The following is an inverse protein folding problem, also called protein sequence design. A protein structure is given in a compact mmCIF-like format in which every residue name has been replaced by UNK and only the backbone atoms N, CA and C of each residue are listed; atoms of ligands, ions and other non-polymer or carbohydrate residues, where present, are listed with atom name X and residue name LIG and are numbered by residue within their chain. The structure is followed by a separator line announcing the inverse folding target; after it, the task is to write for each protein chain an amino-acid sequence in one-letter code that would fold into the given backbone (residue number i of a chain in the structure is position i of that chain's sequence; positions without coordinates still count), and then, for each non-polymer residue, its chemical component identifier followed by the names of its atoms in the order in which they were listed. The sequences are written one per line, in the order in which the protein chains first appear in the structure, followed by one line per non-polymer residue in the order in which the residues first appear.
data_IF_990117927726
#
_entry.id   IF_990117927726
#
_cell.length_a   1.000
_cell.length_b   1.000
_cell.length_c   1.000
_cell.angle_alpha   90.00
_cell.angle_beta   90.00
_cell.angle_gamma   90.00
#
_symmetry.space_group_name_H-M   'P 1'
#
loop_
_entity.id
_entity.type
_entity.pdbx_description
1 polymer ?
#
# COMPACT_ATOMS: atom_id res chain seq x y z
N UNK A 1 15.32 -3.35 -13.80
CA UNK A 1 14.33 -1.95 -14.07
C UNK A 1 13.27 -1.44 -12.69
N UNK A 2 13.38 -0.55 -12.04
CA UNK A 2 12.91 -0.06 -10.70
C UNK A 2 11.47 -0.07 -10.90
N UNK A 3 11.02 -0.03 -9.74
CA UNK A 3 9.28 0.49 -9.45
C UNK A 3 9.24 1.70 -10.24
N UNK A 4 9.87 3.02 -10.16
CA UNK A 4 9.66 3.71 -10.40
C UNK A 4 9.90 4.08 -12.31
N UNK A 5 10.93 3.31 -12.72
CA UNK A 5 11.05 3.54 -14.50
C UNK A 5 10.16 2.46 -15.11
N UNK A 6 9.45 1.41 -13.97
CA UNK A 6 8.76 1.04 -14.98
C UNK A 6 7.21 1.50 -15.21
N UNK A 7 6.78 2.14 -14.22
CA UNK A 7 5.80 3.23 -14.18
C UNK A 7 6.12 4.04 -15.31
N UNK A 8 7.00 4.98 -15.26
CA UNK A 8 7.18 5.89 -16.15
C UNK A 8 7.56 5.69 -17.87
N UNK A 9 7.64 4.26 -18.07
CA UNK A 9 7.59 3.35 -19.21
C UNK A 9 6.04 2.85 -19.44
N UNK A 10 5.55 3.39 -18.57
CA UNK A 10 4.10 2.55 -18.99
C UNK A 10 3.68 1.44 -18.57
N UNK A 11 4.43 0.59 -18.32
CA UNK A 11 4.47 -1.06 -18.10
C UNK A 11 4.06 -1.30 -16.96
N UNK A 12 2.97 -2.27 -16.97
CA UNK A 12 2.33 -3.08 -15.99
C UNK A 12 3.62 -3.51 -14.61
N UNK A 13 2.89 -2.94 -13.35
CA UNK A 13 3.51 -3.00 -11.86
C UNK A 13 2.66 -3.89 -10.89
N UNK A 14 3.67 -4.78 -10.89
CA UNK A 14 3.08 -5.88 -9.66
C UNK A 14 3.74 -5.48 -8.35
N UNK A 15 3.04 -4.77 -7.31
CA UNK A 15 3.55 -5.02 -6.02
C UNK A 15 3.08 -5.65 -5.12
N UNK A 16 3.44 -6.23 -3.95
CA UNK A 16 3.64 -7.04 -2.94
C UNK A 16 3.28 -6.76 -1.67
N UNK A 17 1.90 -6.93 -0.73
CA UNK A 17 2.38 -6.23 0.53
C UNK A 17 2.70 -7.28 1.65
N UNK A 18 3.76 -6.95 2.25
CA UNK A 18 4.92 -7.71 3.37
C UNK A 18 4.66 -6.79 4.59
N UNK A 19 3.77 -7.39 5.83
CA UNK A 19 3.98 -6.75 6.60
C UNK A 19 5.18 -7.14 7.75
N UNK A 20 5.89 -6.47 8.21
CA UNK A 20 6.48 -7.20 9.49
C UNK A 20 6.19 -7.93 10.30
N UNK A 21 7.08 -9.08 10.84
CA UNK A 21 6.47 -9.91 12.19
C UNK A 21 6.20 -8.91 13.54
N UNK A 22 5.21 -9.37 14.10
CA UNK A 22 5.60 -9.16 16.06
C UNK A 22 6.43 -10.07 15.78
N UNK A 23 7.64 -9.41 16.20
CA UNK A 23 8.94 -9.78 16.57
C UNK A 23 10.16 -9.41 16.04
N UNK A 24 11.27 -10.09 16.13
CA UNK A 24 12.40 -9.58 15.54
C UNK A 24 13.48 -10.65 14.73
N UNK A 25 12.37 -11.74 14.53
CA UNK A 25 12.61 -13.15 13.51
C UNK A 25 11.84 -12.30 12.34
N UNK A 26 12.70 -12.10 11.19
CA UNK A 26 12.44 -11.69 9.95
C UNK A 26 12.33 -13.09 8.95
N UNK A 27 12.50 -13.94 9.36
CA UNK A 27 12.94 -15.50 8.36
C UNK A 27 11.65 -15.71 7.20
N UNK A 28 10.14 -16.04 7.86
CA UNK A 28 9.47 -15.90 7.22
C UNK A 28 9.09 -14.94 6.21
N UNK A 29 8.92 -14.18 6.24
CA UNK A 29 8.57 -12.85 5.62
C UNK A 29 10.06 -12.88 4.46
N UNK A 30 10.85 -13.03 4.77
CA UNK A 30 11.94 -12.85 3.72
C UNK A 30 11.69 -14.36 2.86
N UNK A 31 11.31 -15.46 3.56
CA UNK A 31 11.33 -16.75 2.77
C UNK A 31 10.76 -16.47 1.42
N UNK A 32 8.97 -16.09 1.86
CA UNK A 32 7.91 -15.69 1.76
C UNK A 32 8.91 -14.45 0.33
N UNK A 33 8.82 -13.47 0.21
CA UNK A 33 9.67 -12.81 -0.32
C UNK A 33 10.78 -13.18 -1.38
N UNK A 34 11.52 -13.79 -1.10
CA UNK A 34 12.10 -14.99 -2.07
C UNK A 34 11.98 -15.92 -2.99
N UNK A 35 10.61 -16.34 -2.21
CA UNK A 35 9.99 -17.24 -3.72
C UNK A 35 9.26 -16.39 -4.67
N UNK A 36 8.83 -15.11 -4.57
CA UNK A 36 8.58 -14.43 -5.29
C UNK A 36 9.57 -13.18 -6.52
N UNK A 37 10.50 -13.62 -5.68
CA UNK A 37 11.64 -12.47 -6.25
C UNK A 37 11.59 -13.13 -7.84
N UNK A 38 11.67 -11.57 -8.48
CA UNK A 38 11.54 -11.43 -9.86
C UNK A 38 10.35 -11.18 -10.73
N UNK A 39 9.42 -11.51 -9.91
CA UNK A 39 7.95 -11.40 -10.20
C UNK A 39 7.24 -10.68 -9.30
N UNK A 40 7.74 -9.50 -8.54
CA UNK A 40 7.02 -8.46 -8.05
C UNK A 40 8.68 -7.23 -7.79
N UNK A 41 8.08 -6.29 -8.12
CA UNK A 41 8.63 -4.93 -8.94
C UNK A 41 8.78 -4.42 -7.74
N UNK A 42 8.11 -4.26 -6.76
CA UNK A 42 8.29 -3.74 -5.35
C UNK A 42 7.76 -4.18 -3.91
N UNK A 43 8.37 -4.47 -3.09
CA UNK A 43 7.21 -4.55 -1.86
C UNK A 43 6.52 -3.58 -0.77
N UNK A 44 5.33 -3.43 -0.85
CA UNK A 44 5.04 -2.84 0.46
C UNK A 44 5.11 -3.23 1.83
N UNK A 45 5.65 -2.22 2.82
CA UNK A 45 5.61 -2.73 3.62
C UNK A 45 4.82 -1.96 5.16
N UNK A 46 4.02 -2.05 5.22
CA UNK A 46 3.16 -1.11 5.86
C UNK A 46 3.74 -0.75 7.41
N UNK A 47 3.26 0.49 8.05
CA UNK A 47 3.77 0.74 9.04
C UNK A 47 2.69 0.54 10.03
N UNK A 48 2.92 -0.78 11.02
CA UNK A 48 1.87 -1.57 12.27
C UNK A 48 0.66 -0.98 11.57
N UNK A 49 -0.12 -2.12 10.56
CA UNK A 49 -1.19 -1.93 9.53
C UNK A 49 -2.41 -2.12 10.71
N UNK A 50 -3.53 -1.85 10.90
CA UNK A 50 -4.56 -2.14 11.73
C UNK A 50 -4.17 -2.23 13.17
N UNK A 51 -3.11 -1.04 13.46
CA UNK A 51 -2.38 -0.30 14.76
C UNK A 51 -2.20 -1.58 15.37
N UNK A 52 -1.52 -2.89 15.11
CA UNK A 52 -0.95 -4.22 15.61
C UNK A 52 0.05 -3.56 16.09
N UNK A 53 1.05 -3.63 16.97
CA UNK A 53 2.60 -3.88 17.64
C UNK A 53 3.04 -4.69 16.38
N UNK A 54 3.76 -4.61 16.16
CA UNK A 54 4.76 -5.05 14.55
C UNK A 54 6.18 -4.01 14.81
N UNK A 55 7.09 -5.45 14.28
CA UNK A 55 8.30 -4.62 13.75
C UNK A 55 8.25 -3.20 12.95
N UNK A 56 8.44 -2.00 12.43
CA UNK A 56 8.61 -0.92 11.97
C UNK A 56 8.85 -1.62 10.44
N UNK A 57 8.05 -0.50 9.56
CA UNK A 57 8.03 -0.28 7.83
C UNK A 57 9.73 -0.52 7.59
N UNK A 58 10.40 0.51 8.63
CA UNK A 58 11.77 0.91 8.14
C UNK A 58 12.84 -0.70 8.10
N UNK A 59 12.18 -1.30 9.17
CA UNK A 59 13.41 -2.37 9.71
C UNK A 59 12.63 -3.84 8.55
N UNK A 60 11.53 -3.38 8.30
CA UNK A 60 10.89 -4.46 7.02
C UNK A 60 11.56 -4.37 5.87
N UNK A 61 11.59 -3.06 5.44
CA UNK A 61 12.25 -2.58 4.12
C UNK A 61 13.93 -2.66 3.77
N UNK A 62 14.39 -2.81 5.21
CA UNK A 62 15.70 -2.90 4.98
C UNK A 62 16.01 -4.44 5.19
N UNK A 63 15.25 -5.25 5.95
CA UNK A 63 15.43 -6.85 5.65
C UNK A 63 15.50 -7.03 3.99
N UNK A 64 14.58 -6.83 3.60
CA UNK A 64 13.85 -7.38 1.96
C UNK A 64 15.34 -6.58 1.28
N UNK A 65 15.90 -5.43 1.35
CA UNK A 65 16.56 -4.69 0.24
C UNK A 65 17.88 -5.17 -0.14
N UNK A 66 18.37 -5.66 1.93
CA UNK A 66 19.81 -6.73 1.87
C UNK A 66 19.46 -7.71 0.34
N UNK A 67 18.62 -8.00 0.34
CA UNK A 67 18.45 -9.41 -0.50
C UNK A 67 18.23 -9.45 -1.85
N UNK A 68 18.15 -7.91 -2.14
CA UNK A 68 17.46 -7.05 -3.25
C UNK A 68 16.34 -7.09 -4.21
N UNK A 69 15.34 -6.85 -2.86
CA UNK A 69 13.88 -6.85 -3.30
C UNK A 69 13.70 -5.08 -3.05
N UNK A 70 13.52 -4.78 -4.04
CA UNK A 70 12.75 -3.56 -3.41
C UNK A 70 11.37 -3.17 -2.90
N UNK A 71 11.70 -1.92 -2.45
CA UNK A 71 11.16 -1.62 -1.01
C UNK A 71 9.97 -0.58 -1.52
N UNK A 72 8.67 -0.47 -0.54
CA UNK A 72 7.91 0.86 -0.44
C UNK A 72 8.03 1.26 1.33
N UNK A 73 8.49 1.99 1.53
CA UNK A 73 8.58 2.23 3.10
C UNK A 73 7.20 3.23 3.26
N UNK A 74 6.42 2.56 4.09
CA UNK A 74 5.32 3.02 4.39
C UNK A 74 5.26 4.15 5.49
N UNK A 75 5.25 5.62 5.77
CA UNK A 75 5.19 6.12 7.05
C UNK A 75 3.89 6.54 7.73
N UNK A 76 4.12 6.65 8.67
CA UNK A 76 2.28 6.88 9.53
C UNK A 76 2.50 8.02 10.48
N UNK A 77 1.72 8.88 10.42
CA UNK A 77 1.57 9.86 11.31
C UNK A 77 1.10 9.95 12.96
N UNK A 78 0.13 8.44 12.69
CA UNK A 78 -0.22 8.41 14.24
C UNK A 78 0.66 8.11 15.55
N UNK A 79 1.33 7.53 15.44
CA UNK A 79 2.36 6.98 16.63
C UNK A 79 3.59 7.71 16.74
N UNK A 80 4.12 8.83 15.72
CA UNK A 80 5.50 9.43 15.62
C UNK A 80 5.18 10.95 15.55
N UNK A 81 6.02 11.86 15.93
CA UNK A 81 6.44 13.10 16.15
C UNK A 81 6.62 13.67 14.54
N UNK A 82 7.27 14.53 14.57
CA UNK A 82 7.55 15.65 13.00
C UNK A 82 9.42 15.34 13.39
N UNK A 83 9.78 14.74 14.44
CA UNK A 83 11.41 14.59 14.38
C UNK A 83 11.49 13.42 14.17
N UNK A 84 10.58 12.46 15.09
CA UNK A 84 11.00 10.88 14.52
C UNK A 84 10.67 10.61 13.10
N UNK A 85 9.70 11.39 12.42
CA UNK A 85 9.02 11.04 11.27
C UNK A 85 10.21 11.42 9.98
N UNK A 86 10.94 13.05 10.00
CA UNK A 86 11.65 12.86 10.01
C UNK A 86 13.31 12.36 9.80
N UNK A 87 13.14 11.63 11.09
CA UNK A 87 14.65 11.62 11.14
C UNK A 87 14.19 9.41 10.38
N UNK A 88 13.44 8.57 10.64
CA UNK A 88 13.24 7.30 9.69
C UNK A 88 13.09 8.06 8.34
N UNK A 89 13.01 8.51 7.68
CA UNK A 89 12.84 9.29 6.05
C UNK A 89 14.22 9.40 5.72
N UNK A 90 14.85 10.32 6.56
CA UNK A 90 16.39 10.71 6.51
C UNK A 90 17.04 9.06 7.00
N UNK A 91 16.60 8.49 7.32
CA UNK A 91 17.39 7.55 7.36
C UNK A 91 16.94 6.21 6.26
N UNK A 92 15.99 6.22 6.02
CA UNK A 92 15.40 5.85 4.96
C UNK A 92 16.35 5.67 3.33
N UNK A 93 16.03 7.40 3.25
CA UNK A 93 17.24 7.89 2.55
C UNK A 93 18.26 7.74 2.20
N UNK A 94 19.26 7.83 3.18
CA UNK A 94 20.46 7.18 3.61
C UNK A 94 20.92 5.57 3.27
N UNK A 95 19.87 5.13 3.38
CA UNK A 95 19.78 3.33 3.68
C UNK A 95 19.68 2.79 2.29
N UNK A 96 19.51 3.70 1.35
CA UNK A 96 18.97 3.06 -0.37
C UNK A 96 17.18 2.86 -0.50
N UNK A 97 16.45 3.37 0.22
CA UNK A 97 15.49 2.90 0.00
C UNK A 97 14.51 4.11 -1.19
N UNK A 98 14.30 3.45 -2.34
CA UNK A 98 13.52 4.24 -3.46
C UNK A 98 12.19 5.10 -3.20
N UNK A 99 11.50 4.39 -2.55
CA UNK A 99 10.27 4.29 -2.76
C UNK A 99 9.60 4.76 -1.04
N UNK A 100 8.44 5.69 -1.43
CA UNK A 100 8.42 6.21 0.28
C UNK A 100 6.49 6.09 -0.05
N UNK A 101 5.42 5.99 1.06
CA UNK A 101 4.63 5.83 0.94
C UNK A 101 3.92 6.97 2.01
N UNK A 102 3.00 7.75 2.27
CA UNK A 102 2.90 8.92 3.14
C UNK A 102 1.49 7.74 3.70
N UNK A 103 0.92 7.58 4.38
CA UNK A 103 -0.45 6.78 5.23
C UNK A 103 -0.82 7.68 6.46
N UNK A 104 -2.27 8.35 6.64
CA UNK A 104 -2.60 8.55 8.12
C UNK A 104 -2.34 7.45 9.08
N UNK A 105 -2.47 6.45 9.00
CA UNK A 105 -2.13 5.28 9.92
C UNK A 105 -4.27 4.87 10.07
N UNK A 106 -4.23 3.93 10.73
CA UNK A 106 -5.83 3.29 11.34
C UNK A 106 -5.86 3.63 12.74
N UNK A 107 -6.92 4.18 13.50
CA UNK A 107 -7.06 4.45 14.69
C UNK A 107 -6.73 3.84 15.89
N UNK A 108 -5.73 4.00 16.89
CA UNK A 108 -5.20 3.49 17.41
C UNK A 108 -5.58 2.22 18.36
N UNK A 109 -6.81 2.62 18.76
CA UNK A 109 -7.77 2.15 19.54
C UNK A 109 -8.84 0.40 18.83
N UNK A 110 -8.09 0.34 17.39
CA UNK A 110 -8.59 -0.33 16.40
C UNK A 110 -7.27 -2.03 16.87
N UNK A 111 -6.43 -1.58 17.41
CA UNK A 111 -5.38 -2.17 17.40
C UNK A 111 -5.18 -3.08 18.78
N UNK A 112 -3.95 -3.64 18.81
CA UNK A 112 -3.59 -4.52 20.22
C UNK A 112 -3.37 -3.51 21.30
N UNK A 113 -2.89 -2.51 21.29
CA UNK A 113 -2.54 -1.65 22.40
C UNK A 113 -3.35 -0.45 22.54
N UNK A 114 -4.97 -0.66 22.56
CA UNK A 114 -5.74 0.62 22.34
C UNK A 114 -5.69 1.87 23.94
N UNK A 115 -4.85 1.20 24.44
CA UNK A 115 -4.54 2.21 25.82
C UNK A 115 -3.15 3.09 25.21
N UNK A 116 -2.76 3.04 24.57
CA UNK A 116 -1.42 3.92 23.78
C UNK A 116 -1.85 5.07 23.55
N UNK A 117 -1.27 5.96 23.50
CA UNK A 117 -1.35 7.62 22.88
C UNK A 117 -1.10 7.85 21.83
N UNK A 118 -1.98 7.62 20.94
CA UNK A 118 -1.78 8.62 19.71
C UNK A 118 -0.57 9.74 19.56
N UNK A 119 0.01 10.02 18.96
CA UNK A 119 0.98 11.24 18.53
C UNK A 119 0.17 12.45 17.35
N UNK A 120 0.15 11.79 16.62
CA UNK A 120 -0.54 12.68 15.45
C UNK A 120 -0.23 14.22 15.59
N UNK A 121 1.14 14.01 15.75
CA UNK A 121 1.48 15.43 15.30
C UNK A 121 1.71 16.54 14.27
N UNK A 122 1.35 15.58 13.33
CA UNK A 122 1.79 16.55 11.58
C UNK A 122 0.61 15.63 11.11
N UNK A 123 -0.61 15.97 9.98
CA UNK A 123 -1.18 15.16 9.56
C UNK A 123 -0.34 14.87 7.64
N UNK A 124 -1.27 14.36 6.81
CA UNK A 124 -0.59 13.60 5.89
C UNK A 124 -0.14 14.27 5.45
N UNK A 125 -0.86 15.79 4.85
CA UNK A 125 -0.27 17.28 3.98
C UNK A 125 0.66 17.53 4.55
N UNK A 126 0.97 17.76 5.70
CA UNK A 126 2.05 18.12 6.36
C UNK A 126 3.24 17.67 6.24
N UNK A 127 3.42 16.17 6.64
CA UNK A 127 4.09 15.35 6.20
C UNK A 127 4.38 15.16 4.71
N UNK A 128 4.09 15.26 3.55
CA UNK A 128 3.82 15.58 2.44
C UNK A 128 4.87 16.78 1.72
N UNK A 129 4.53 17.40 2.55
CA UNK A 129 5.27 18.66 2.37
C UNK A 129 6.36 18.46 3.06
N UNK A 130 6.64 17.97 4.40
CA UNK A 130 7.50 17.94 4.71
C UNK A 130 8.83 16.94 3.96
N UNK A 131 8.40 16.00 3.24
CA UNK A 131 8.85 15.01 2.67
C UNK A 131 9.42 16.11 1.40
N UNK A 132 8.44 16.95 0.21
CA UNK A 132 8.95 17.47 -0.65
C UNK A 132 10.62 18.74 -0.10
N UNK A 133 9.91 19.10 0.41
CA UNK A 133 11.25 20.38 1.57
C UNK A 133 12.81 19.46 1.73
N UNK A 134 12.35 18.13 2.21
CA UNK A 134 13.37 17.62 2.44
C UNK A 134 14.17 16.68 1.22
N UNK A 135 13.71 16.61 -0.12
CA UNK A 135 13.69 16.48 -1.48
C UNK A 135 14.37 17.83 -1.54
N UNK A 136 14.31 18.99 -1.34
CA UNK A 136 14.47 20.20 -1.93
C UNK A 136 16.05 20.26 -0.57
N UNK A 137 16.49 19.42 -0.30
CA UNK A 137 17.42 19.78 0.51
C UNK A 137 17.74 20.17 1.75
N UNK A 138 15.57 20.49 2.94
CA UNK A 138 15.75 20.99 4.38
C UNK A 138 14.86 20.42 4.62
N UNK A 139 14.73 20.28 5.93
CA UNK A 139 14.15 19.43 7.23
C UNK A 139 13.14 20.88 7.39
N UNK A 140 12.20 20.23 7.84
CA UNK A 140 10.89 21.54 8.34
C UNK A 140 10.71 22.47 8.40
N UNK A 141 12.23 22.45 9.25
CA UNK A 141 12.60 23.96 10.07
C UNK A 141 13.17 24.82 9.11
N UNK A 142 13.45 24.39 8.17
CA UNK A 142 14.14 25.16 6.88
C UNK A 142 15.76 25.18 6.52
N UNK A 143 15.87 24.48 7.72
CA UNK A 143 17.40 24.03 7.85
C UNK A 143 17.66 23.36 6.76
N UNK A 144 19.31 23.80 6.18
CA UNK A 144 19.41 23.03 5.37
C UNK A 144 20.28 21.13 5.97
N UNK A 145 19.84 20.14 5.09
CA UNK A 145 20.36 18.87 5.06
C UNK A 145 21.48 18.84 4.20
N UNK A 146 22.30 17.55 4.92
CA UNK A 146 23.73 17.04 3.97
C UNK A 146 23.25 16.22 3.26
N UNK A 147 22.96 16.58 2.04
CA UNK A 147 22.46 15.53 0.63
C UNK A 147 20.81 15.77 0.76
N UNK A 148 20.34 15.43 0.06
CA UNK A 148 18.76 15.38 -0.24
C UNK A 148 18.51 14.34 -0.64
N UNK A 149 17.43 13.60 -0.04
CA UNK A 149 16.35 12.89 -0.52
C UNK A 149 16.19 12.32 -1.77
N UNK A 150 15.58 11.21 -2.86
CA UNK A 150 14.91 11.18 -4.12
C UNK A 150 14.40 9.83 -3.65
N UNK A 151 13.08 10.11 -3.47
CA UNK A 151 11.83 9.21 -3.28
C UNK A 151 11.12 9.01 -4.29
N UNK A 152 10.52 7.89 -4.81
CA UNK A 152 9.62 8.21 -5.47
C UNK A 152 8.05 8.09 -4.34
N UNK A 153 7.15 8.78 -4.11
CA UNK A 153 5.95 8.92 -3.35
C UNK A 153 5.27 9.31 -3.47
N UNK A 154 4.35 8.28 -2.92
CA UNK A 154 3.45 7.88 -2.46
C UNK A 154 2.09 7.66 -1.84
N UNK A 155 0.71 7.68 -1.86
CA UNK A 155 0.23 7.84 -0.71
C UNK A 155 -1.38 6.81 -1.00
N UNK A 156 -2.06 6.80 -0.19
CA UNK A 156 -3.21 6.20 -0.12
C UNK A 156 -4.36 7.03 -0.76
N UNK A 157 -5.33 6.30 -1.40
CA UNK A 157 -6.64 6.68 -2.28
C UNK A 157 -7.80 5.89 -1.89
N UNK A 158 -9.04 6.67 -1.31
CA UNK A 158 -9.83 5.80 -0.73
C UNK A 158 -10.85 5.75 -2.24
N UNK A 159 -10.51 5.11 -2.81
CA UNK A 159 -11.51 4.49 -4.37
C UNK A 159 -13.01 4.53 -3.77
N UNK A 160 -13.37 3.97 -2.95
CA UNK A 160 -14.80 3.48 -2.20
C UNK A 160 -15.47 4.16 -1.24
N UNK A 161 -14.67 6.06 -1.36
CA UNK A 161 -15.57 6.93 -0.93
C UNK A 161 -17.02 6.54 -1.79
N UNK A 162 -17.85 7.48 -0.99
CA UNK A 162 -19.20 7.56 -1.97
C UNK A 162 -19.86 8.70 -1.91
N UNK A 163 -20.81 9.38 -2.99
CA UNK A 163 -21.32 10.48 -2.66
C UNK A 163 -20.13 11.76 -3.05
N UNK A 164 -20.18 12.47 -1.42
CA UNK A 164 -19.53 14.11 -1.65
C UNK A 164 -18.68 13.52 -0.96
N UNK A 165 -18.16 12.18 -0.18
CA UNK A 165 -17.05 12.12 -0.08
C UNK A 165 -15.97 11.43 -0.81
N UNK A 166 -16.68 11.16 -1.66
CA UNK A 166 -15.58 10.76 -3.03
C UNK A 166 -15.10 12.14 -3.88
N UNK A 167 -15.98 13.03 -3.90
CA UNK A 167 -15.44 14.68 -4.34
C UNK A 167 -14.25 15.18 -3.85
N UNK A 168 -14.35 15.19 -1.93
CA UNK A 168 -13.44 15.16 -1.57
C UNK A 168 -12.41 14.35 -1.33
N UNK A 169 -12.05 13.04 -1.58
CA UNK A 169 -10.97 12.59 -1.74
C UNK A 169 -10.34 12.42 -3.09
N UNK A 170 -10.68 13.48 -4.31
CA UNK A 170 -10.57 13.51 -5.56
C UNK A 170 -9.99 15.09 -5.26
N UNK A 171 -10.22 15.93 -4.67
CA UNK A 171 -9.84 16.86 -4.14
C UNK A 171 -8.32 17.30 -3.16
N UNK A 172 -8.44 16.29 -2.20
CA UNK A 172 -7.33 16.15 -1.93
C UNK A 172 -6.19 15.06 -2.44
N UNK A 173 -6.65 14.43 -3.35
CA UNK A 173 -5.66 13.54 -4.37
C UNK A 173 -4.94 14.67 -5.25
N UNK A 174 -5.72 15.78 -5.68
CA UNK A 174 -5.11 16.29 -6.58
C UNK A 174 -3.95 17.85 -5.41
N UNK A 175 -4.63 17.85 -4.25
CA UNK A 175 -3.44 18.67 -3.93
C UNK A 175 -1.95 17.45 -3.33
N UNK A 176 -2.41 16.20 -3.01
CA UNK A 176 -1.28 15.12 -3.25
C UNK A 176 -0.50 15.38 -4.36
N UNK A 177 -1.13 15.23 -4.97
CA UNK A 177 -0.22 15.22 -6.48
C UNK A 177 0.81 16.57 -6.61
N UNK A 178 0.02 17.50 -6.34
CA UNK A 178 0.82 19.08 -6.27
C UNK A 178 1.99 19.15 -4.99
N UNK A 179 2.35 18.46 -4.50
CA UNK A 179 3.02 18.00 -3.16
C UNK A 179 3.63 17.14 -4.07
N UNK A 180 4.31 16.53 -4.96
CA UNK A 180 4.88 15.78 -5.47
C UNK A 180 4.23 14.34 -5.31
N UNK A 181 3.17 13.48 -5.00
CA UNK A 181 2.98 12.19 -4.94
C UNK A 181 2.44 12.06 -6.52
N UNK A 182 3.59 10.69 -7.04
CA UNK A 182 3.84 10.25 -7.86
C UNK A 182 2.61 9.00 -8.89
N UNK A 183 2.58 8.21 -7.39
CA UNK A 183 1.47 6.98 -7.34
C UNK A 183 0.46 6.86 -6.32
N UNK A 184 -0.17 6.34 -6.06
CA UNK A 184 -1.38 6.19 -4.97
C UNK A 184 -1.33 4.59 -5.35
N UNK A 185 -1.67 4.62 -4.04
CA UNK A 185 -2.31 2.58 -3.45
C UNK A 185 -3.76 2.54 -3.39
N UNK A 186 -4.59 2.19 -3.82
CA UNK A 186 -6.36 2.42 -3.39
C UNK A 186 -6.41 1.58 -2.19
N UNK A 187 -7.30 1.78 -1.35
CA UNK A 187 -8.18 0.34 -0.29
C UNK A 187 -8.30 -0.53 -1.07
N UNK A 188 -8.93 -2.17 -0.75
CA UNK A 188 -8.93 -3.20 -1.59
C UNK A 188 -10.43 -3.12 -1.90
N UNK A 189 -10.02 -3.22 -3.68
CA UNK A 189 -10.97 -3.16 -4.35
C UNK A 189 -12.20 -4.63 -4.74
N UNK A 190 -13.18 -4.95 -4.41
CA UNK A 190 -13.40 -6.51 -4.89
C UNK A 190 -14.63 -5.85 -6.02
N UNK A 191 -15.40 -4.28 -6.34
CA UNK A 191 -16.14 -3.98 -7.47
C UNK A 191 -15.18 -3.39 -8.08
N UNK A 192 -15.03 -3.11 -9.54
CA UNK A 192 -14.39 -2.72 -10.69
C UNK A 192 -15.00 -1.55 -10.81
N UNK A 193 -16.10 -1.63 -10.74
CA UNK A 193 -17.00 0.35 -11.33
C UNK A 193 -16.85 0.82 -10.24
N UNK A 194 -15.87 1.14 -9.27
CA UNK A 194 -15.66 1.54 -8.71
C UNK A 194 -14.21 2.38 -9.36
N UNK A 195 -13.17 1.59 -10.01
CA UNK A 195 -12.36 1.82 -10.44
C UNK A 195 -12.47 2.84 -11.79
N UNK A 196 -13.87 2.10 -12.58
CA UNK A 196 -14.19 2.81 -13.67
C UNK A 196 -14.77 4.88 -13.68
N UNK A 197 -15.15 4.41 -12.27
CA UNK A 197 -15.89 6.18 -11.66
C UNK A 197 -14.26 7.08 -11.57
N UNK A 198 -13.40 6.10 -10.73
CA UNK A 198 -12.22 6.93 -10.57
C UNK A 198 -11.60 7.29 -11.99
N UNK A 199 -11.14 6.79 -13.03
CA UNK A 199 -10.66 6.90 -14.01
C UNK A 199 -11.47 7.88 -15.16
N UNK A 200 -12.90 7.86 -14.92
CA UNK A 200 -13.67 8.97 -15.69
C UNK A 200 -13.42 10.58 -15.17
N UNK A 201 -12.47 10.28 -14.23
CA UNK A 201 -11.97 11.59 -13.19
C UNK A 201 -10.30 12.09 -13.38
N UNK A 202 -10.11 10.94 -12.82
CA UNK A 202 -8.39 10.82 -13.06
C UNK A 202 -8.07 11.63 -14.15
N UNK A 203 -6.79 12.39 -13.97
CA UNK A 203 -5.95 12.63 -15.12
C UNK A 203 -4.73 11.43 -14.91
N UNK A 204 -4.62 10.23 -15.95
CA UNK A 204 -3.38 9.40 -15.66
C UNK A 204 -2.32 9.51 -15.63
N UNK A 205 -2.30 10.82 -16.68
CA UNK A 205 -0.70 11.13 -16.53
C UNK A 205 -0.12 12.19 -15.63
N UNK A 206 -0.87 12.60 -14.66
CA UNK A 206 -0.65 13.07 -13.40
C UNK A 206 0.15 12.17 -12.39
N UNK A 207 -0.76 10.67 -12.38
CA UNK A 207 -0.05 10.07 -11.06
C UNK A 207 -0.70 8.46 -11.34
N UNK A 208 0.21 8.01 -11.06
CA UNK A 208 -0.76 5.72 -11.53
C UNK A 208 -1.21 6.00 -10.07
N UNK A 209 -2.42 5.49 -10.24
CA UNK A 209 -3.49 5.08 -9.81
C UNK A 209 -3.42 3.19 -10.27
N UNK A 210 -3.01 2.57 -8.28
CA UNK A 210 -2.59 1.00 -8.51
C UNK A 210 -3.72 0.45 -7.61
N UNK A 211 -4.67 0.05 -8.05
CA UNK A 211 -5.60 -0.79 -7.25
C UNK A 211 -5.12 -2.02 -6.19
N UNK A 212 -5.32 -1.69 -4.80
CA UNK A 212 -5.21 -2.82 -4.40
C UNK A 212 -6.27 -4.26 -4.21
N UNK A 213 -5.94 -5.08 -4.29
CA UNK A 213 -6.19 -6.79 -3.85
C UNK A 213 -5.80 -7.03 -2.99
N UNK A 214 -7.18 -7.61 -2.60
CA UNK A 214 -6.52 -8.34 -1.42
C UNK A 214 -7.08 -9.50 -0.90
N UNK A 215 -6.68 -11.04 -0.68
CA UNK A 215 -6.89 -12.33 -0.43
C UNK A 215 -7.54 -12.13 0.70
N UNK A 216 -9.33 -12.78 0.32
CA UNK A 216 -10.09 -12.97 1.23
C UNK A 216 -9.79 -14.30 2.00
N UNK A 217 -9.61 -14.73 2.96
CA UNK A 217 -9.35 -16.09 3.64
C UNK A 217 -10.37 -16.81 3.57
N UNK A 218 -11.91 -15.98 3.81
CA UNK A 218 -12.98 -16.47 4.24
C UNK A 218 -14.21 -15.92 3.82
N UNK A 219 -15.37 -16.70 3.21
CA UNK A 219 -16.62 -15.78 3.71
C UNK A 219 -17.12 -15.21 4.48
N UNK A 220 -16.37 -15.55 5.64
CA UNK A 220 -17.03 -15.05 7.09
C UNK A 220 -15.68 -13.72 7.19
N UNK A 221 -14.99 -13.56 6.85
CA UNK A 221 -14.09 -12.75 6.39
C UNK A 221 -14.89 -11.48 5.53
N UNK A 222 -14.86 -11.80 4.42
CA UNK A 222 -15.76 -11.24 2.95
C UNK A 222 -17.06 -10.06 4.19
N UNK A 223 -17.96 -11.36 4.61
CA UNK A 223 -18.62 -10.45 5.42
C UNK A 223 -18.48 -9.72 6.51
N UNK A 224 -17.29 -9.58 7.22
CA UNK A 224 -16.94 -8.79 8.09
C UNK A 224 -16.25 -6.94 7.68
N UNK A 225 -15.67 -7.26 6.43
CA UNK A 225 -15.07 -6.34 5.72
C UNK A 225 -16.02 -5.76 5.59
N UNK A 226 -17.44 -6.58 4.78
CA UNK A 226 -18.29 -5.74 3.79
C UNK A 226 -19.19 -5.23 5.16
N UNK A 227 -19.35 -5.19 6.26
CA UNK A 227 -20.12 -4.62 7.26
C UNK A 227 -19.65 -3.77 7.67
N UNK A 228 -18.29 -4.17 8.50
CA UNK A 228 -17.09 -3.15 8.68
C UNK A 228 -16.65 -1.98 8.36
N UNK A 229 -15.93 -2.23 7.41
CA UNK A 229 -15.26 -1.26 6.66
C UNK A 229 -16.03 -0.78 5.99
N UNK A 230 -16.62 0.92 5.97
CA UNK A 230 -17.04 1.62 5.17
C UNK A 230 -16.90 1.77 3.45
N UNK A 231 -15.45 1.79 3.34
CA UNK A 231 -14.64 2.25 2.25
C UNK A 231 -14.70 0.90 1.56
N UNK A 232 -14.88 -0.62 1.48
CA UNK A 232 -14.73 -1.36 1.12
C UNK A 232 -15.80 -2.05 1.03
N UNK A 233 -16.14 -2.08 0.05
CA UNK A 233 -17.62 -3.10 -1.16
C UNK A 233 -17.04 -4.57 -1.60
N UNK A 234 -18.14 -5.36 -0.82
CA UNK A 234 -17.71 -6.69 -1.55
C UNK A 234 -19.29 -7.28 -2.21
N UNK A 235 -19.12 -7.58 -3.23
CA UNK A 235 -20.11 -8.16 -4.35
C UNK A 235 -20.34 -9.19 -3.29
N UNK A 236 -21.78 -9.33 -3.49
CA UNK A 236 -22.48 -10.48 -2.49
C UNK A 236 -22.53 -11.76 -3.59
N UNK A 237 -22.62 -11.65 -4.79
CA UNK A 237 -22.30 -12.91 -4.96
C UNK A 237 -20.43 -13.74 -5.15
N UNK A 238 -19.57 -12.76 -4.25
CA UNK A 238 -18.38 -13.23 -4.33
C UNK A 238 -18.56 -14.08 -3.16
N UNK A 239 -19.14 -13.40 -2.06
CA UNK A 239 -19.23 -13.88 -0.72
C UNK A 239 -20.13 -15.22 -0.80
N UNK A 240 -20.87 -15.40 -1.61
CA UNK A 240 -22.15 -16.40 -1.92
C UNK A 240 -21.16 -17.69 -2.88
N UNK A 241 -19.72 -17.18 -3.74
CA UNK A 241 -18.99 -18.49 -4.53
C UNK A 241 -18.49 -18.95 -3.64
N UNK A 242 -17.50 -18.19 -2.73
CA UNK A 242 -16.51 -19.15 -1.66
C UNK A 242 -17.52 -19.58 -0.46
N UNK A 243 -18.57 -19.25 -0.21
CA UNK A 243 -19.78 -20.19 0.57
C UNK A 243 -19.67 -21.19 -0.06
N UNK A 244 -19.75 -21.80 -1.11
CA UNK A 244 -20.83 -22.85 -2.02
C UNK A 244 -19.47 -23.73 -2.44
N UNK A 245 -17.93 -22.93 -2.40
CA UNK A 245 -16.80 -23.73 -2.73
C UNK A 245 -16.49 -24.89 -1.86
N UNK A 246 -16.04 -26.23 -2.71
CA UNK A 246 -15.75 -27.22 -2.22
C UNK A 246 -14.22 -26.83 -1.53
N UNK A 247 -13.31 -26.23 -2.22
CA UNK A 247 -12.22 -25.75 -1.79
C UNK A 247 -12.52 -24.18 -1.81
N UNK A 248 -12.97 -23.77 -0.14
CA UNK A 248 -12.83 -22.21 -0.37
C UNK A 248 -11.86 -21.32 -0.64
N UNK A 249 -10.39 -21.76 -0.16
CA UNK A 249 -8.83 -21.27 -0.17
C UNK A 249 -8.72 -21.03 -1.85
N UNK A 250 -8.81 -22.23 -2.42
CA UNK A 250 -9.03 -22.16 -3.47
C UNK A 250 -9.47 -21.16 -4.82
N UNK A 251 -10.80 -20.86 -4.08
CA UNK A 251 -11.87 -19.92 -4.89
C UNK A 251 -11.31 -18.64 -4.04
N UNK A 252 -10.93 -18.42 -3.60
CA UNK A 252 -10.19 -17.16 -2.94
C UNK A 252 -9.20 -16.36 -3.53
N UNK A 253 -8.35 -17.57 -4.17
CA UNK A 253 -7.24 -17.40 -4.70
C UNK A 253 -7.76 -17.18 -6.56
N UNK A 254 -8.38 -17.67 -6.54
CA UNK A 254 -9.30 -17.41 -8.12
C UNK A 254 -9.99 -15.79 -8.34
N UNK A 255 -10.66 -16.09 -7.15
CA UNK A 255 -11.22 -14.44 -6.54
C UNK A 255 -9.94 -13.57 -7.03
N UNK A 256 -9.49 -13.59 -6.13
CA UNK A 256 -8.11 -12.26 -6.16
C UNK A 256 -7.12 -12.25 -7.94
N UNK A 257 -7.30 -13.47 -8.12
CA UNK A 257 -6.43 -13.70 -9.69
C UNK A 257 -7.29 -13.13 -10.98
N UNK A 258 -8.28 -13.48 -10.60
CA UNK A 258 -9.78 -12.72 -11.76
C UNK A 258 -9.89 -11.41 -11.65
N UNK A 259 -10.11 -10.93 -10.57
CA UNK A 259 -9.91 -9.49 -9.93
C UNK A 259 -8.23 -8.39 -10.62
N UNK A 260 -7.62 -9.56 -10.66
CA UNK A 260 -6.05 -8.66 -11.36
C UNK A 260 -6.08 -8.80 -12.49
N UNK A 261 -6.56 -9.79 -13.24
CA UNK A 261 -6.69 -9.85 -14.61
C UNK A 261 -7.45 -8.24 -15.04
N UNK A 262 -8.55 -8.43 -14.41
CA UNK A 262 -9.28 -7.34 -15.05
C UNK A 262 -8.82 -5.95 -14.57
N UNK A 263 -8.33 -5.58 -13.69
CA UNK A 263 -7.39 -4.60 -13.10
C UNK A 263 -6.57 -4.70 -14.30
N UNK A 264 -5.76 -5.60 -15.26
CA UNK A 264 -4.80 -5.56 -16.18
C UNK A 264 -5.46 -5.00 -17.25
N UNK A 265 -6.55 -5.38 -17.73
CA UNK A 265 -7.61 -5.04 -18.72
C UNK A 265 -8.05 -3.56 -18.70
N UNK A 266 -8.47 -3.44 -17.81
CA UNK A 266 -8.77 -1.62 -17.67
C UNK A 266 -7.76 -0.74 -17.50
N UNK A 267 -6.26 -1.20 -18.15
CA UNK A 267 -5.13 -0.51 -18.93
C UNK A 267 -4.70 0.44 -17.46
N UNK A 268 -4.62 -0.22 -16.63
CA UNK A 268 -4.47 0.15 -15.21
C UNK A 268 -2.47 -0.12 -15.05
N UNK A 269 -1.91 1.33 -14.47
CA UNK A 269 -0.31 1.18 -14.42
C UNK A 269 0.28 0.08 -14.00
N UNK A 270 -1.10 -0.49 -12.50
CA UNK A 270 -0.20 -1.91 -11.92
C UNK A 270 -1.29 -2.05 -10.90
N UNK A 271 -0.80 -3.35 -10.65
CA UNK A 271 -1.67 -3.82 -9.04
C UNK A 271 -1.01 -4.29 -7.64
N UNK A 272 -1.65 -3.71 -6.92
CA UNK A 272 -0.74 -4.10 -5.16
C UNK A 272 -1.74 -5.37 -4.62
N UNK A 273 -1.17 -6.08 -4.02
CA UNK A 273 -1.67 -7.26 -4.06
C UNK A 273 -1.21 -7.75 -2.16
N UNK A 274 -2.07 -8.00 -1.29
CA UNK A 274 -2.06 -7.93 0.07
C UNK A 274 -2.85 -9.43 0.29
N UNK A 275 -1.47 -10.52 1.16
CA UNK A 275 -2.26 -11.64 1.41
C UNK A 275 -2.37 -11.72 2.96
N UNK A 276 -2.18 -10.35 3.69
CA UNK A 276 -2.45 -10.45 5.40
C UNK A 276 -1.96 -11.85 5.73
N UNK A 277 -0.43 -12.53 6.15
CA UNK A 277 -0.11 -13.75 6.62
C UNK A 277 -0.33 -14.91 5.70
N UNK A 278 -0.85 -14.85 4.38
CA UNK A 278 -1.33 -15.91 3.36
C UNK A 278 -0.05 -15.58 2.18
N UNK A 279 1.13 -15.37 2.46
CA UNK A 279 2.32 -14.77 1.48
C UNK A 279 2.80 -16.02 0.59
N UNK A 280 2.21 -17.36 1.13
CA UNK A 280 2.64 -18.78 0.89
C UNK A 280 1.96 -19.05 -0.54
N UNK A 281 0.56 -18.00 -0.02
CA UNK A 281 -0.17 -18.55 -1.51
C UNK A 281 0.23 -17.48 -2.63
N UNK A 282 0.60 -16.24 -2.30
CA UNK A 282 1.16 -15.33 -3.51
C UNK A 282 1.69 -15.95 -4.84
N UNK A 283 2.65 -16.96 -4.82
CA UNK A 283 2.85 -17.51 -6.06
C UNK A 283 1.65 -18.24 -6.64
N UNK A 284 0.29 -18.79 -6.33
CA UNK A 284 -0.49 -19.08 -6.97
C UNK A 284 -1.58 -18.22 -6.83
N UNK A 285 -1.51 -17.32 -6.55
CA UNK A 285 -2.32 -16.08 -6.94
C UNK A 285 -1.63 -15.05 -8.38
N UNK A 286 -0.51 -14.95 -8.49
CA UNK A 286 0.43 -14.68 -9.65
C UNK A 286 0.45 -15.65 -10.96
N UNK A 287 0.30 -16.93 -10.66
CA UNK A 287 0.26 -17.99 -11.76
C UNK A 287 -1.08 -17.97 -12.12
N UNK A 288 -2.14 -17.72 -11.39
CA UNK A 288 -3.28 -18.15 -11.95
C UNK A 288 -3.61 -16.66 -12.29
N UNK A 289 -3.25 -15.57 -12.30
CA UNK A 289 -3.42 -13.83 -12.80
C UNK A 289 -2.95 -14.08 -14.33
N UNK A 290 -1.66 -15.00 -14.83
CA UNK A 290 -0.71 -14.66 -15.79
C UNK A 290 -0.54 -12.78 -16.08
N UNK A 291 0.07 -12.59 -14.90
CA UNK A 291 0.48 -11.23 -15.28
C UNK A 291 1.85 -11.01 -14.87
N UNK A 292 2.64 -12.12 -14.82
CA UNK A 292 3.81 -12.35 -14.97
C UNK A 292 4.46 -13.29 -15.58
#
# INVERSE_FOLDING_TARGET
MTFREKLEQKKFAVLAEFEPPKGADFSEMLTNAINVKGRIDAFVVPEMATAVMKASSLGGCLSLQINGLETVFQVCCRDRNRLALQADILSAAALGIPNLMVVKGDDITVGDHPQARAVNDIDVFELLEAVDQMQNGKDMAGIELKGAPDFFVGALFNAGAQGGLFDLELEELEKKINLGVKFVITNPVFDLKILERVLKRLDKDQVALIPKVLLLKSAGMARYINRNMKNISIPENLIKSIQKAPDKARECIKIAAEIIKQIKNMELPGVAISTMGWEDKLPQILDESNIV
#
